data_IF_529966702804
#
_entry.id   IF_529966702804
#
_cell.length_a   1.000
_cell.length_b   1.000
_cell.length_c   1.000
_cell.angle_alpha   90.00
_cell.angle_beta   90.00
_cell.angle_gamma   90.00
#
_symmetry.space_group_name_H-M   'P 1'
#
loop_
_entity.id
_entity.type
_entity.pdbx_description
1 polymer ?
#
# COMPACT_ATOMS: atom_id res chain seq x y z
N UNK A 1 -8.38 34.92 80.09
CA UNK A 1 -9.39 33.47 79.96
C UNK A 1 -10.42 33.45 79.63
N UNK A 2 -10.73 32.46 78.34
CA UNK A 2 -11.97 32.16 77.81
C UNK A 2 -11.92 30.81 78.09
N UNK A 3 -13.29 30.51 78.52
CA UNK A 3 -13.92 28.86 78.97
C UNK A 3 -14.43 28.66 77.25
N UNK A 4 -13.52 27.69 76.93
CA UNK A 4 -14.09 26.74 75.87
C UNK A 4 -15.16 25.76 76.24
N UNK A 5 -16.61 25.75 75.44
CA UNK A 5 -17.91 25.54 75.83
C UNK A 5 -17.80 24.32 74.99
N UNK A 6 -17.54 23.13 75.74
CA UNK A 6 -17.14 21.93 74.97
C UNK A 6 -19.31 21.09 74.50
N UNK A 7 -20.00 21.52 73.42
CA UNK A 7 -21.15 20.83 73.25
C UNK A 7 -21.09 20.92 71.68
N UNK A 8 -21.76 19.82 71.19
CA UNK A 8 -22.22 19.66 70.05
C UNK A 8 -21.20 19.01 69.11
N UNK A 9 -20.25 18.06 68.69
CA UNK A 9 -20.26 17.31 67.41
C UNK A 9 -21.64 16.23 67.40
N UNK A 10 -22.24 17.05 66.50
CA UNK A 10 -23.41 16.08 65.55
C UNK A 10 -22.54 15.59 64.06
N UNK A 11 -22.31 14.51 64.08
CA UNK A 11 -21.53 13.69 63.09
C UNK A 11 -22.85 13.28 62.35
N UNK A 12 -23.03 14.37 61.37
CA UNK A 12 -24.28 13.71 60.05
C UNK A 12 -22.76 12.95 59.19
N UNK A 13 -23.35 11.77 59.80
CA UNK A 13 -22.97 10.74 58.74
C UNK A 13 -23.88 11.14 57.46
N UNK A 14 -22.88 11.61 56.26
CA UNK A 14 -24.12 11.42 54.55
C UNK A 14 -23.04 10.40 53.98
N UNK A 15 -23.44 8.86 54.00
CA UNK A 15 -23.61 8.25 53.18
C UNK A 15 -23.34 8.10 52.24
N UNK A 16 -22.80 8.73 51.34
CA UNK A 16 -22.09 8.50 49.90
C UNK A 16 -22.10 7.48 49.31
N UNK A 17 -23.68 7.13 48.82
CA UNK A 17 -23.55 5.60 47.94
C UNK A 17 -22.91 6.10 46.58
N UNK A 18 -21.61 5.94 46.32
CA UNK A 18 -20.94 5.88 45.43
C UNK A 18 -21.73 4.77 44.43
N UNK A 19 -22.63 4.93 43.86
CA UNK A 19 -23.14 3.80 42.31
C UNK A 19 -21.75 3.24 41.68
N UNK A 20 -21.38 2.49 41.34
CA UNK A 20 -20.52 2.39 41.10
C UNK A 20 -20.86 1.50 39.45
N UNK A 21 -21.11 2.31 38.99
CA UNK A 21 -21.36 2.15 37.07
C UNK A 21 -20.68 0.66 36.73
N UNK A 22 -21.30 -0.19 36.48
CA UNK A 22 -20.32 -1.27 36.12
C UNK A 22 -20.25 -0.80 34.26
N UNK A 23 -18.84 -0.92 33.63
CA UNK A 23 -18.68 -0.49 32.30
C UNK A 23 -19.32 -1.29 31.59
N UNK A 24 -20.01 -0.49 30.83
CA UNK A 24 -20.75 -0.82 29.69
C UNK A 24 -20.44 -1.73 28.92
N UNK A 25 -20.20 -2.95 28.45
CA UNK A 25 -19.57 -3.94 27.56
C UNK A 25 -19.89 -2.83 26.31
N UNK A 26 -18.31 -3.30 25.87
CA UNK A 26 -18.25 -2.38 24.70
C UNK A 26 -18.67 -3.81 23.52
N UNK A 27 -20.27 -3.67 23.05
CA UNK A 27 -19.66 -4.51 21.96
C UNK A 27 -18.91 -4.50 20.94
N UNK A 28 -17.71 -4.96 20.98
CA UNK A 28 -16.66 -5.37 20.04
C UNK A 28 -17.68 -6.19 19.02
N UNK A 29 -17.98 -4.74 17.77
CA UNK A 29 -18.70 -5.79 16.50
C UNK A 29 -17.54 -6.45 15.80
N UNK A 30 -17.34 -7.75 15.63
CA UNK A 30 -17.05 -8.85 15.84
C UNK A 30 -16.04 -8.44 14.08
N UNK A 31 -15.49 -8.17 13.95
CA UNK A 31 -14.15 -8.11 13.12
C UNK A 31 -13.89 -8.94 11.93
N UNK A 32 -15.07 -8.60 10.91
CA UNK A 32 -15.30 -9.71 9.99
C UNK A 32 -13.90 -10.20 9.44
N UNK A 33 -13.05 -11.23 9.70
CA UNK A 33 -11.83 -11.70 8.96
C UNK A 33 -11.75 -11.47 7.82
N UNK A 34 -11.20 -10.64 7.54
CA UNK A 34 -10.91 -10.67 6.32
C UNK A 34 -10.39 -11.51 4.82
N UNK A 35 -11.67 -12.24 4.62
CA UNK A 35 -10.67 -13.22 3.95
C UNK A 35 -9.66 -12.25 2.84
N UNK A 36 -8.39 -13.45 2.95
CA UNK A 36 -7.56 -12.15 1.76
C UNK A 36 -8.20 -12.40 0.37
N UNK A 37 -8.49 -11.09 0.13
CA UNK A 37 -9.19 -10.95 -1.22
C UNK A 37 -8.16 -11.46 -2.67
N UNK A 38 -8.02 -11.81 -3.37
CA UNK A 38 -6.94 -12.50 -4.01
C UNK A 38 -7.34 -11.22 -5.45
N UNK A 39 -6.06 -10.75 -5.64
CA UNK A 39 -5.22 -9.41 -6.54
C UNK A 39 -6.55 -10.07 -7.63
N UNK A 40 -6.70 -8.93 -8.31
CA UNK A 40 -7.58 -8.74 -10.06
C UNK A 40 -6.35 -8.54 -10.82
N UNK A 41 -5.56 -8.34 -10.33
CA UNK A 41 -4.48 -7.53 -11.37
C UNK A 41 -4.16 -8.93 -12.23
N UNK A 42 -3.57 -9.12 -13.49
CA UNK A 42 -3.22 -10.03 -14.15
C UNK A 42 -1.67 -10.20 -14.34
N UNK A 43 -0.94 -10.42 -12.92
CA UNK A 43 0.55 -10.11 -12.52
C UNK A 43 1.26 -11.27 -14.18
N UNK A 44 2.25 -10.27 -14.74
CA UNK A 44 3.16 -11.66 -15.37
C UNK A 44 4.36 -11.18 -15.04
N UNK A 45 5.82 -12.10 -15.74
CA UNK A 45 6.59 -12.08 -15.16
C UNK A 45 7.54 -10.65 -16.17
N UNK A 46 8.30 -10.22 -15.79
CA UNK A 46 8.63 -8.39 -15.98
C UNK A 46 9.15 -8.81 -17.36
N UNK A 47 10.39 -9.62 -17.22
CA UNK A 47 10.79 -10.12 -18.74
C UNK A 47 10.26 -10.16 -19.97
N UNK A 48 8.78 -10.99 -19.71
CA UNK A 48 8.14 -11.02 -20.91
C UNK A 48 7.08 -9.84 -20.82
N UNK A 49 6.44 -9.04 -19.41
CA UNK A 49 5.72 -7.72 -20.01
C UNK A 49 6.65 -6.78 -20.50
N UNK A 50 8.25 -6.92 -20.27
CA UNK A 50 8.94 -5.98 -21.33
C UNK A 50 9.01 -6.25 -23.02
N UNK A 51 9.16 -7.35 -23.11
CA UNK A 51 8.88 -7.97 -24.67
C UNK A 51 7.35 -7.63 -24.98
N UNK A 52 6.47 -7.98 -24.50
CA UNK A 52 5.06 -7.44 -24.79
C UNK A 52 4.92 -5.98 -24.85
N UNK A 53 5.73 -4.84 -23.82
CA UNK A 53 5.59 -3.60 -24.02
C UNK A 53 6.31 -3.11 -25.85
N UNK A 54 7.65 -3.56 -25.61
CA UNK A 54 7.96 -3.17 -26.86
C UNK A 54 7.56 -3.51 -28.39
N UNK A 55 6.91 -4.96 -28.42
CA UNK A 55 5.74 -4.81 -29.52
C UNK A 55 4.58 -4.08 -29.52
N UNK A 56 4.23 -4.12 -28.67
CA UNK A 56 2.74 -3.28 -28.19
C UNK A 56 2.46 -1.61 -28.06
N UNK A 57 3.61 -1.27 -27.95
CA UNK A 57 3.88 -0.03 -27.23
C UNK A 57 3.42 0.57 -26.48
N UNK A 58 3.04 -0.41 -25.20
CA UNK A 58 2.43 -0.44 -24.21
C UNK A 58 3.35 0.34 -22.71
N UNK A 59 2.92 0.65 -21.98
CA UNK A 59 3.70 0.76 -20.24
C UNK A 59 3.48 -0.44 -19.44
N UNK A 60 4.65 -0.70 -18.97
CA UNK A 60 4.66 -1.33 -18.02
C UNK A 60 4.21 -0.75 -16.55
N UNK A 61 3.56 -1.47 -15.77
CA UNK A 61 3.09 -1.05 -14.11
C UNK A 61 4.34 -2.48 -13.32
N UNK A 62 4.94 -1.73 -13.09
CA UNK A 62 5.79 -2.79 -11.77
C UNK A 62 5.73 -2.32 -10.57
N UNK A 63 5.17 -3.50 -9.71
CA UNK A 63 4.52 -3.49 -8.65
C UNK A 63 5.89 -3.94 -7.58
N UNK A 64 6.75 -3.72 -6.44
CA UNK A 64 7.85 -3.87 -5.48
C UNK A 64 6.99 -4.37 -4.50
N UNK A 65 7.73 -5.41 -4.08
CA UNK A 65 7.18 -5.89 -2.60
C UNK A 65 8.13 -7.12 -1.88
N UNK A 66 8.16 -7.32 -0.75
CA UNK A 66 8.48 -8.28 0.00
C UNK A 66 7.90 -9.20 1.39
N UNK A 67 8.29 -10.71 1.20
CA UNK A 67 7.48 -11.23 2.20
C UNK A 67 6.80 -10.37 3.22
N UNK A 68 7.45 -9.73 4.38
CA UNK A 68 8.17 -9.33 5.33
C UNK A 68 7.24 -8.00 5.04
N UNK A 69 7.07 -7.86 4.00
CA UNK A 69 6.23 -6.29 3.81
C UNK A 69 4.58 -6.21 4.17
N UNK A 70 4.36 -5.86 5.67
CA UNK A 70 2.86 -5.34 5.72
C UNK A 70 2.14 -4.78 5.12
N UNK A 71 2.32 -3.60 4.40
CA UNK A 71 1.42 -2.88 3.92
C UNK A 71 1.42 -3.09 2.52
N UNK A 72 2.47 -4.20 1.92
CA UNK A 72 2.48 -4.72 0.07
C UNK A 72 0.91 -5.65 0.32
N UNK A 73 0.93 -6.51 1.42
CA UNK A 73 -0.43 -7.32 1.57
C UNK A 73 -1.75 -6.35 1.83
N UNK A 74 -1.32 -5.60 2.64
CA UNK A 74 -2.58 -4.42 2.58
C UNK A 74 -3.06 -4.00 1.25
N UNK A 75 -2.06 -3.67 0.26
CA UNK A 75 -2.34 -2.82 -0.99
C UNK A 75 -2.87 -4.29 -1.51
N UNK A 76 -2.40 -5.88 -1.74
CA UNK A 76 -2.63 -6.50 -2.35
C UNK A 76 -4.36 -6.95 -2.22
N UNK A 77 -4.37 -6.89 -1.18
CA UNK A 77 -5.73 -6.76 -0.55
C UNK A 77 -6.91 -6.22 -0.24
N UNK A 78 -6.38 -4.82 -0.60
CA UNK A 78 -7.53 -3.67 -0.61
C UNK A 78 -7.49 -2.58 -2.37
N UNK A 79 -5.84 -2.61 -2.98
CA UNK A 79 -5.83 -2.22 -4.06
C UNK A 79 -6.03 -2.53 -5.04
N UNK A 80 -5.45 -3.72 -5.27
CA UNK A 80 -5.04 -4.63 -6.60
C UNK A 80 -6.33 -5.91 -6.52
N UNK A 81 -7.17 -6.03 -5.44
CA UNK A 81 -8.26 -6.51 -5.63
C UNK A 81 -9.87 -5.59 -5.94
N UNK A 82 -9.11 -4.19 -6.26
CA UNK A 82 -10.05 -3.01 -6.17
C UNK A 82 -10.38 -3.66 -7.71
N UNK A 83 -11.75 -3.71 -8.43
CA UNK A 83 -11.93 -3.78 -9.59
C UNK A 83 -11.64 -2.81 -10.82
N UNK A 84 -12.02 -1.67 -10.14
CA UNK A 84 -11.87 -0.52 -11.33
C UNK A 84 -9.83 -0.50 -11.43
N UNK A 85 -9.00 -0.37 -10.41
CA UNK A 85 -7.57 -0.29 -10.47
C UNK A 85 -7.08 -1.46 -11.22
N UNK A 86 -8.04 -2.73 -11.13
CA UNK A 86 -7.49 -4.01 -11.83
C UNK A 86 -7.85 -4.41 -13.29
N UNK A 87 -8.92 -3.22 -13.30
CA UNK A 87 -9.32 -3.02 -14.86
C UNK A 87 -8.32 -1.93 -15.58
N UNK A 88 -7.97 -1.23 -14.78
CA UNK A 88 -7.22 -0.05 -15.02
C UNK A 88 -6.02 -0.73 -16.30
N UNK A 89 -5.38 -0.91 -14.74
CA UNK A 89 -3.92 -2.14 -15.01
C UNK A 89 -3.93 -3.22 -15.95
N UNK A 90 -5.08 -4.15 -15.99
CA UNK A 90 -5.06 -5.52 -17.14
C UNK A 90 -5.31 -5.01 -18.38
N UNK A 91 -6.04 -3.44 -18.43
CA UNK A 91 -6.67 -2.85 -19.91
C UNK A 91 -5.20 -2.32 -20.18
N UNK A 92 -4.82 -0.97 -19.58
CA UNK A 92 -3.47 -0.11 -20.09
C UNK A 92 -2.14 -0.26 -19.64
N UNK A 93 -1.85 -1.32 -19.01
CA UNK A 93 -0.51 -1.71 -18.25
C UNK A 93 -0.51 -3.15 -18.76
N UNK A 94 1.22 -3.29 -18.87
CA UNK A 94 1.46 -4.98 -18.76
C UNK A 94 1.98 -4.83 -17.13
N UNK A 95 1.23 -5.57 -15.88
CA UNK A 95 1.50 -5.37 -14.76
C UNK A 95 2.17 -6.58 -14.21
N UNK A 96 3.60 -6.66 -13.73
CA UNK A 96 4.60 -7.26 -13.25
C UNK A 96 4.36 -6.97 -11.95
N UNK A 97 5.20 -8.19 -11.23
CA UNK A 97 5.47 -7.97 -9.86
C UNK A 97 6.45 -8.69 -9.33
N UNK A 98 7.48 -8.01 -8.86
CA UNK A 98 8.74 -8.27 -8.66
C UNK A 98 8.89 -8.29 -6.78
N UNK A 99 9.68 -9.22 -6.57
CA UNK A 99 10.59 -9.16 -5.16
C UNK A 99 11.59 -8.58 -5.20
N UNK A 100 11.38 -7.25 -3.93
CA UNK A 100 12.86 -6.43 -3.65
C UNK A 100 13.84 -7.34 -3.16
N UNK A 101 13.85 -8.31 -2.76
CA UNK A 101 14.80 -9.00 -2.35
C UNK A 101 15.37 -10.21 -3.25
N UNK A 102 15.02 -10.65 -4.36
CA UNK A 102 15.34 -11.60 -5.33
C UNK A 102 16.27 -11.06 -5.89
N UNK A 103 17.47 -12.42 -6.32
CA UNK A 103 18.11 -12.27 -6.61
C UNK A 103 18.45 -12.99 -8.28
N UNK A 104 17.50 -13.01 -8.92
CA UNK A 104 16.86 -13.31 -9.88
C UNK A 104 17.52 -11.76 -11.22
N UNK A 105 18.04 -12.48 -11.87
CA UNK A 105 18.58 -11.50 -12.94
C UNK A 105 17.52 -11.06 -13.75
N UNK A 106 17.60 -9.40 -14.49
CA UNK A 106 16.24 -8.96 -14.98
C UNK A 106 17.19 -7.52 -15.85
N UNK A 107 16.47 -7.53 -16.85
CA UNK A 107 16.77 -6.08 -17.37
C UNK A 107 16.15 -4.45 -17.17
N UNK A 108 16.74 -3.47 -16.47
CA UNK A 108 16.60 -2.73 -15.95
C UNK A 108 16.95 -1.18 -15.88
N UNK A 109 16.39 -0.22 -16.87
CA UNK A 109 16.86 0.80 -17.54
C UNK A 109 18.10 0.24 -18.77
N UNK A 110 17.88 -0.78 -18.94
CA UNK A 110 19.16 -1.12 -20.14
C UNK A 110 20.34 -1.48 -18.72
N UNK A 111 20.43 -1.85 -17.95
CA UNK A 111 21.45 -2.72 -17.38
C UNK A 111 21.11 -3.96 -16.92
N UNK A 112 21.64 -4.53 -17.17
CA UNK A 112 21.10 -6.35 -16.34
C UNK A 112 22.01 -6.24 -14.99
N UNK A 113 21.06 -6.84 -14.08
CA UNK A 113 21.02 -6.81 -12.95
C UNK A 113 20.60 -7.61 -11.96
N UNK A 114 20.52 -8.10 -10.79
CA UNK A 114 19.20 -8.89 -9.77
C UNK A 114 17.94 -7.86 -9.61
N UNK A 115 16.93 -8.54 -9.52
CA UNK A 115 15.98 -7.45 -8.79
C UNK A 115 16.56 -6.57 -8.06
N UNK A 116 16.94 -7.20 -6.69
CA UNK A 116 17.25 -6.27 -5.65
C UNK A 116 18.46 -5.26 -5.65
N UNK A 117 19.13 -5.78 -7.20
CA UNK A 117 20.39 -3.95 -7.45
C UNK A 117 19.25 -3.16 -8.09
N UNK A 118 18.50 -3.67 -8.80
CA UNK A 118 17.55 -3.05 -10.11
C UNK A 118 16.48 -1.64 -8.80
N UNK A 119 16.25 -2.51 -8.17
CA UNK A 119 15.38 -1.44 -6.75
C UNK A 119 16.53 -0.76 -6.00
N UNK A 120 17.83 -0.83 -5.67
CA UNK A 120 18.58 0.02 -4.88
C UNK A 120 19.09 0.61 -5.72
N UNK A 121 19.99 0.18 -6.75
CA UNK A 121 20.77 1.20 -7.55
C UNK A 121 20.48 1.94 -8.65
N UNK A 122 19.10 1.21 -9.19
CA UNK A 122 18.79 1.83 -11.05
C UNK A 122 17.99 2.79 -10.15
N UNK A 123 16.18 2.34 -9.31
CA UNK A 123 15.38 2.84 -9.16
C UNK A 123 15.40 3.17 -8.22
N UNK A 124 16.30 3.61 -7.37
CA UNK A 124 17.02 4.28 -6.15
C UNK A 124 15.93 4.46 -5.12
N UNK A 125 15.17 3.04 -4.83
CA UNK A 125 13.97 2.56 -3.73
C UNK A 125 14.31 2.47 -2.65
N UNK A 126 14.13 2.53 -1.26
CA UNK A 126 14.44 2.11 -0.35
C UNK A 126 13.78 1.95 1.04
N UNK A 127 12.22 2.07 0.34
CA UNK A 127 11.08 1.46 0.77
C UNK A 127 10.20 0.52 0.40
N UNK A 128 8.98 -0.48 0.99
CA UNK A 128 8.32 -0.73 0.53
C UNK A 128 6.67 -0.76 0.95
N UNK A 129 5.69 -0.33 0.97
CA UNK A 129 5.41 -0.81 -1.01
C UNK A 129 5.79 -0.08 -1.75
N UNK A 130 6.61 -0.08 -3.47
CA UNK A 130 7.07 0.44 -4.05
C UNK A 130 6.68 0.01 -5.24
N UNK A 131 6.34 0.93 -6.66
CA UNK A 131 6.16 1.07 -7.79
C UNK A 131 7.38 1.70 -8.82
N UNK A 132 6.89 0.79 -10.05
CA UNK A 132 8.16 1.98 -11.13
C UNK A 132 6.88 1.56 -12.14
N UNK A 133 6.95 2.62 -13.18
CA UNK A 133 6.46 3.00 -14.09
C UNK A 133 6.97 3.00 -15.24
N UNK A 134 7.07 2.34 -16.31
CA UNK A 134 8.61 1.73 -17.08
C UNK A 134 7.93 2.12 -18.46
N UNK A 135 8.89 2.60 -19.64
CA UNK A 135 8.19 2.82 -20.96
C UNK A 135 8.41 1.75 -21.78
N UNK A 136 8.03 1.56 -22.99
CA UNK A 136 7.76 0.40 -23.78
C UNK A 136 9.45 0.02 -24.09
N UNK A 137 10.00 0.66 -24.48
CA UNK A 137 11.48 0.37 -24.49
C UNK A 137 12.66 0.09 -22.98
N UNK A 138 11.86 -0.28 -21.73
CA UNK A 138 11.99 -0.59 -20.84
C UNK A 138 13.23 0.47 -19.99
N UNK A 139 12.91 1.92 -20.37
CA UNK A 139 13.18 3.06 -19.32
C UNK A 139 11.99 3.18 -18.40
N UNK A 140 12.68 3.43 -17.18
CA UNK A 140 11.51 3.85 -15.81
C UNK A 140 11.23 5.42 -16.08
N UNK A 141 9.98 5.22 -15.94
CA UNK A 141 9.57 6.75 -16.30
C UNK A 141 9.13 7.29 -14.49
N UNK A 142 8.73 6.81 -13.71
CA UNK A 142 8.44 7.56 -12.30
C UNK A 142 8.40 6.23 -11.68
N UNK A 143 9.15 5.93 -10.30
CA UNK A 143 9.45 5.21 -9.30
C UNK A 143 8.44 5.96 -8.18
N UNK A 144 7.81 5.36 -7.35
CA UNK A 144 7.25 5.72 -5.57
C UNK A 144 7.23 4.74 -4.91
N UNK A 145 7.60 5.53 -3.70
CA UNK A 145 7.48 4.77 -2.10
C UNK A 145 6.46 4.90 -1.21
N UNK A 146 5.56 4.43 -1.84
CA UNK A 146 4.42 4.68 -0.79
C UNK A 146 2.94 4.10 -1.36
N UNK A 147 2.04 3.59 -0.25
CA UNK A 147 1.18 2.90 -0.22
C UNK A 147 -0.18 3.95 -0.28
N UNK A 148 -0.97 3.44 -1.34
CA UNK A 148 -1.76 4.10 -2.08
C UNK A 148 -3.41 3.67 -1.60
N UNK A 149 -4.09 4.25 -1.66
CA UNK A 149 -5.77 4.04 -1.79
C UNK A 149 -6.42 3.36 -3.43
N UNK A 150 -7.33 2.62 -3.35
CA UNK A 150 -7.91 2.55 -5.04
C UNK A 150 -7.69 3.58 -6.07
N UNK A 151 -8.57 4.85 -5.15
CA UNK A 151 -8.84 6.13 -5.89
C UNK A 151 -7.19 6.78 -6.04
N UNK A 152 -6.48 6.83 -5.45
CA UNK A 152 -5.24 7.87 -5.43
C UNK A 152 -4.44 7.12 -6.49
N UNK A 153 -4.37 5.87 -6.48
CA UNK A 153 -3.54 4.79 -7.51
C UNK A 153 -4.56 5.04 -9.12
N UNK A 154 -5.62 5.20 -9.03
CA UNK A 154 -6.24 5.24 -10.18
C UNK A 154 -5.68 6.88 -10.65
N UNK A 155 -5.97 7.76 -9.71
CA UNK A 155 -6.33 8.80 -10.18
C UNK A 155 -4.39 9.34 -10.91
N UNK A 156 -3.43 8.76 -10.33
CA UNK A 156 -1.99 9.10 -10.41
C UNK A 156 -1.98 7.91 -12.43
N UNK A 157 -2.37 7.18 -12.19
CA UNK A 157 -2.26 6.36 -13.62
C UNK A 157 -2.91 7.08 -14.40
N UNK A 158 -4.19 7.42 -13.98
CA UNK A 158 -5.21 7.98 -15.15
C UNK A 158 -3.94 9.62 -15.53
N UNK A 159 -3.62 10.57 -15.04
CA UNK A 159 -2.95 11.57 -14.95
C UNK A 159 -1.41 11.12 -15.60
N UNK A 160 -1.14 9.92 -15.72
CA UNK A 160 -0.17 8.78 -16.23
C UNK A 160 -0.52 8.34 -18.18
N UNK A 161 -1.28 8.50 -17.98
CA UNK A 161 -1.89 7.86 -19.37
C UNK A 161 -2.08 9.13 -20.05
N UNK A 162 -2.51 10.25 -19.53
CA UNK A 162 -2.99 11.29 -20.62
C UNK A 162 -1.90 12.20 -21.32
N UNK A 163 -0.81 11.58 -20.41
CA UNK A 163 0.84 12.01 -21.27
C UNK A 163 1.16 10.80 -21.96
N UNK A 164 0.62 9.71 -22.44
CA UNK A 164 1.53 8.15 -22.90
C UNK A 164 2.12 8.23 -24.12
N UNK A 165 1.73 9.50 -24.82
CA UNK A 165 2.80 9.50 -26.25
C UNK A 165 3.87 10.18 -25.80
N UNK A 166 4.17 10.93 -24.76
CA UNK A 166 5.56 11.22 -24.50
C UNK A 166 5.97 10.35 -24.09
N UNK A 167 6.25 9.25 -23.61
CA UNK A 167 6.42 8.30 -22.53
C UNK A 167 6.84 7.22 -23.46
N UNK A 168 5.77 6.77 -24.45
CA UNK A 168 6.40 5.68 -25.41
C UNK A 168 6.84 5.84 -26.45
N UNK A 169 7.72 7.48 -26.82
CA UNK A 169 8.03 7.79 -27.85
C UNK A 169 10.06 7.53 -27.22
N UNK A 170 10.10 7.86 -25.55
CA UNK A 170 11.43 7.54 -24.83
C UNK A 170 11.38 6.48 -25.53
#
# INVERSE_FOLDING_TARGET
MIKMSLQGILVLLVMCAVAFAAPAKSDAVPMKKASAQKSLVHWMDYTQALEKAKSDQKLIFVDLYADWCVPCRIMDANVYSDPTVASLLNTRFYAAKLDADSQDSIVCDGQKKTVQRCYFDVWELHALPAFVLVAPKGMSILTVTDSMSPQELQYMLRQFLEKEKEWISR
#
